data_IF_305528449000
#
_entry.id   IF_305528449000
#
_cell.length_a   1.000
_cell.length_b   1.000
_cell.length_c   1.000
_cell.angle_alpha   90.00
_cell.angle_beta   90.00
_cell.angle_gamma   90.00
#
_symmetry.space_group_name_H-M   'P 1'
#
loop_
_entity.id
_entity.type
_entity.pdbx_description
1 polymer ?
#
# COMPACT_ATOMS: atom_id res chain seq x y z
N UNK A 1 2.39 -4.13 -3.07
CA UNK A 1 0.90 -3.46 -3.90
C UNK A 1 1.05 -4.86 -5.03
N UNK A 2 0.67 -5.38 -5.59
CA UNK A 2 0.42 -6.69 -6.38
C UNK A 2 -0.20 -7.21 -5.49
N UNK A 3 0.64 -7.59 -4.01
CA UNK A 3 -0.27 -8.69 -2.74
C UNK A 3 -1.74 -7.54 -2.54
N UNK A 4 -1.43 -6.51 -3.15
CA UNK A 4 -3.47 -5.89 -2.33
C UNK A 4 -4.22 -6.30 -3.76
N UNK A 5 -3.35 -5.80 -4.54
CA UNK A 5 -4.73 -6.24 -5.86
C UNK A 5 -4.71 -7.88 -5.77
N UNK A 6 -4.06 -8.94 -5.76
CA UNK A 6 -4.55 -10.20 -5.85
C UNK A 6 -5.22 -10.41 -4.41
N UNK A 7 -5.21 -9.93 -3.28
CA UNK A 7 -5.76 -10.41 -2.25
C UNK A 7 -6.90 -9.66 -1.54
N UNK A 8 -6.77 -8.41 -1.72
CA UNK A 8 -8.20 -7.49 -1.36
C UNK A 8 -8.78 -7.32 -2.45
N UNK A 9 -8.11 -6.48 -3.43
CA UNK A 9 -9.10 -5.99 -5.00
C UNK A 9 -9.26 -7.65 -5.50
N UNK A 10 -8.68 -8.50 -5.28
CA UNK A 10 -9.69 -9.54 -6.21
C UNK A 10 -9.41 -9.88 -7.71
N UNK A 11 -8.12 -8.99 -7.83
CA UNK A 11 -7.93 -9.11 -9.56
C UNK A 11 -6.98 -10.74 -9.62
N UNK A 12 -7.27 -10.69 -10.79
CA UNK A 12 -6.69 -11.75 -11.63
C UNK A 12 -5.37 -11.56 -11.95
N UNK A 13 -4.43 -12.22 -12.03
CA UNK A 13 -2.93 -12.26 -12.55
C UNK A 13 -2.70 -11.03 -13.67
N UNK A 14 -3.89 -11.25 -14.60
CA UNK A 14 -3.65 -10.56 -15.91
C UNK A 14 -4.26 -9.18 -15.48
N UNK A 15 -5.20 -9.00 -14.92
CA UNK A 15 -5.64 -7.66 -14.77
C UNK A 15 -5.06 -6.93 -13.73
N UNK A 16 -4.08 -7.50 -12.87
CA UNK A 16 -3.17 -6.95 -11.74
C UNK A 16 -1.89 -6.64 -12.63
N UNK A 17 -1.75 -7.22 -13.88
CA UNK A 17 -0.66 -6.66 -14.52
C UNK A 17 -0.77 -5.59 -15.54
N UNK A 18 -2.50 -5.30 -16.17
CA UNK A 18 -2.69 -4.67 -16.82
C UNK A 18 -2.30 -3.28 -16.04
N UNK A 19 -3.18 -3.73 -14.64
CA UNK A 19 -2.94 -1.98 -13.86
C UNK A 19 -1.46 -1.68 -13.62
N UNK A 20 -1.03 -2.58 -13.58
CA UNK A 20 0.49 -2.24 -12.66
C UNK A 20 1.32 -1.95 -13.92
N UNK A 21 1.09 -2.24 -15.40
CA UNK A 21 1.76 -1.59 -16.27
C UNK A 21 1.69 -0.08 -16.82
N UNK A 22 0.40 0.21 -16.59
CA UNK A 22 0.32 1.34 -16.33
C UNK A 22 0.40 2.12 -15.57
N UNK A 23 0.63 1.77 -13.95
CA UNK A 23 1.11 2.50 -13.08
C UNK A 23 2.29 2.88 -13.26
N UNK A 24 3.20 1.75 -13.50
CA UNK A 24 4.91 1.73 -14.31
C UNK A 24 5.00 3.00 -15.31
N UNK A 25 4.04 3.39 -16.62
CA UNK A 25 4.29 4.07 -17.51
C UNK A 25 3.77 5.84 -16.67
N UNK A 26 2.54 5.97 -15.33
CA UNK A 26 2.00 7.28 -15.63
C UNK A 26 2.89 7.21 -13.99
N UNK A 27 3.75 6.55 -13.41
CA UNK A 27 4.63 6.97 -11.83
C UNK A 27 5.62 6.61 -12.12
N UNK A 28 6.48 5.66 -12.57
CA UNK A 28 7.94 5.44 -12.42
C UNK A 28 8.41 5.87 -13.91
N UNK A 29 7.96 5.83 -15.01
CA UNK A 29 8.40 5.98 -16.33
C UNK A 29 8.86 7.45 -16.75
N UNK A 30 8.34 8.44 -15.99
CA UNK A 30 8.06 10.15 -16.28
C UNK A 30 9.39 10.97 -15.49
N UNK A 31 10.25 11.17 -16.51
CA UNK A 31 11.36 11.50 -15.72
C UNK A 31 11.27 13.13 -15.45
N UNK A 32 11.97 14.08 -14.13
CA UNK A 32 11.77 14.79 -13.68
C UNK A 32 10.73 15.23 -12.64
N UNK A 33 10.00 14.02 -12.15
CA UNK A 33 9.10 13.79 -11.37
C UNK A 33 9.41 14.48 -9.69
N UNK A 34 9.26 15.43 -9.06
CA UNK A 34 9.29 15.46 -7.80
C UNK A 34 9.01 14.31 -7.00
N UNK A 35 9.10 13.87 -5.43
CA UNK A 35 9.28 12.46 -4.86
C UNK A 35 7.52 12.99 -4.34
N UNK A 36 7.15 14.35 -4.45
CA UNK A 36 5.53 14.44 -3.59
C UNK A 36 4.93 14.00 -5.38
N UNK A 37 4.78 14.38 -6.57
CA UNK A 37 4.09 14.63 -7.39
C UNK A 37 4.07 13.33 -7.96
N UNK A 38 5.08 12.40 -7.47
CA UNK A 38 5.02 10.88 -7.98
C UNK A 38 4.05 10.11 -6.96
N UNK A 39 4.31 10.70 -5.75
CA UNK A 39 3.34 10.31 -4.71
C UNK A 39 2.21 10.56 -5.00
N UNK A 40 1.71 11.80 -5.64
CA UNK A 40 0.50 12.12 -5.83
C UNK A 40 -0.44 11.42 -7.31
N UNK A 41 0.47 11.40 -8.14
CA UNK A 41 -0.10 10.32 -9.86
C UNK A 41 -0.48 8.80 -8.91
N UNK A 42 0.89 8.06 -8.31
CA UNK A 42 0.37 6.83 -7.60
C UNK A 42 -1.02 6.54 -6.78
N UNK A 43 -1.19 7.89 -6.00
CA UNK A 43 -2.25 8.28 -5.67
C UNK A 43 -3.43 8.04 -6.33
N UNK A 44 -3.71 9.17 -7.44
CA UNK A 44 -4.76 8.90 -8.77
C UNK A 44 -4.51 7.74 -9.26
N UNK A 45 -3.75 7.00 -9.28
CA UNK A 45 -3.40 5.62 -10.58
C UNK A 45 -4.82 4.89 -9.11
N UNK A 46 -4.59 4.87 -8.24
CA UNK A 46 -4.47 4.06 -7.26
C UNK A 46 -6.06 4.38 -6.57
N UNK A 47 -6.79 5.55 -7.32
CA UNK A 47 -8.33 6.13 -6.59
C UNK A 47 -8.96 5.56 -7.99
N UNK A 48 -8.36 5.65 -9.02
CA UNK A 48 -9.07 4.87 -10.74
C UNK A 48 -9.46 3.63 -10.59
N UNK A 49 -8.57 2.75 -10.50
CA UNK A 49 -8.39 1.49 -9.92
C UNK A 49 -9.76 0.93 -9.02
N UNK A 50 -9.48 1.66 -8.12
CA UNK A 50 -10.63 1.63 -6.73
C UNK A 50 -12.06 1.64 -7.45
N UNK A 51 -12.06 3.06 -8.70
CA UNK A 51 -13.38 3.44 -8.53
C UNK A 51 -13.73 2.77 -10.14
N UNK A 52 -12.67 2.08 -10.81
CA UNK A 52 -13.54 0.64 -11.71
C UNK A 52 -13.62 -0.55 -11.55
N UNK A 53 -13.24 -0.63 -10.51
CA UNK A 53 -13.74 -2.07 -9.73
C UNK A 53 -15.02 -1.53 -8.76
N UNK A 54 -15.55 -0.89 -9.23
CA UNK A 54 -16.37 -0.08 -7.63
C UNK A 54 -16.15 0.05 -6.13
N UNK A 55 -15.15 -0.26 -5.93
CA UNK A 55 -14.57 -0.14 -4.63
C UNK A 55 -14.51 1.38 -4.10
N UNK A 56 -15.18 1.59 -2.86
CA UNK A 56 -14.82 3.21 -2.18
C UNK A 56 -13.51 3.11 -2.25
N UNK A 57 -13.14 4.56 -2.55
CA UNK A 57 -11.26 5.25 -2.44
C UNK A 57 -11.10 5.16 -0.66
N UNK A 58 -11.89 5.09 0.55
CA UNK A 58 -11.87 5.13 1.67
C UNK A 58 -11.77 3.37 2.08
N UNK A 59 -12.03 2.72 1.31
CA UNK A 59 -11.93 1.19 1.25
C UNK A 59 -10.89 0.98 2.53
N UNK A 60 -11.49 0.07 3.95
CA UNK A 60 -10.19 -0.29 4.83
C UNK A 60 -9.49 -1.08 4.46
N UNK A 61 -8.18 -1.87 4.47
CA UNK A 61 -7.18 -2.82 4.08
C UNK A 61 -7.64 -3.86 4.67
N UNK A 62 -8.19 -3.83 6.61
CA UNK A 62 -8.93 -4.60 7.22
C UNK A 62 -10.42 -4.33 7.33
N UNK A 63 -11.01 -5.03 6.91
CA UNK A 63 -12.61 -5.04 7.10
C UNK A 63 -13.29 -5.78 8.25
N UNK A 64 -13.77 -6.11 8.83
CA UNK A 64 -13.81 -6.79 9.81
C UNK A 64 -15.36 -7.48 9.43
N UNK A 65 -16.10 -7.46 8.45
CA UNK A 65 -16.96 -7.08 8.06
C UNK A 65 -17.43 -7.82 7.17
N UNK A 66 -15.77 -8.41 6.12
CA UNK A 66 -15.96 -9.21 5.35
C UNK A 66 -15.33 -10.70 6.11
N UNK A 67 -15.91 -11.96 5.83
CA UNK A 67 -14.67 -13.26 5.67
C UNK A 67 -13.96 -13.17 4.79
N UNK A 68 -13.06 -13.27 5.34
CA UNK A 68 -11.63 -13.14 4.67
C UNK A 68 -11.28 -14.89 3.91
N UNK A 69 -11.29 -15.45 3.00
CA UNK A 69 -11.26 -16.01 1.84
C UNK A 69 -9.75 -15.99 1.66
N UNK A 70 -8.96 -14.81 1.26
CA UNK A 70 -7.89 -14.75 1.07
C UNK A 70 -6.95 -13.81 2.33
N UNK A 71 -6.35 -14.37 2.77
CA UNK A 71 -5.03 -13.68 3.90
C UNK A 71 -4.17 -13.18 3.11
N UNK A 72 -3.85 -11.87 3.21
CA UNK A 72 -2.55 -11.13 2.58
C UNK A 72 -1.69 -10.05 3.69
N UNK A 73 -0.61 -10.12 3.36
CA UNK A 73 0.02 -8.74 4.08
C UNK A 73 1.25 -8.05 3.11
N UNK A 74 1.06 -6.68 3.92
CA UNK A 74 2.14 -5.83 2.98
C UNK A 74 3.38 -5.40 4.30
N UNK A 75 4.26 -5.41 3.94
CA UNK A 75 5.67 -5.15 4.75
C UNK A 75 5.81 -3.86 4.48
N UNK A 76 5.60 -2.71 5.60
CA UNK A 76 5.98 -1.33 5.85
C UNK A 76 6.89 -0.97 6.38
N UNK A 77 8.06 0.10 6.48
CA UNK A 77 9.13 0.48 8.10
C UNK A 77 8.74 1.69 8.31
N UNK A 78 8.67 1.80 9.56
CA UNK A 78 8.28 3.40 10.09
C UNK A 78 9.57 4.20 9.64
N UNK A 79 9.09 5.39 9.83
CA UNK A 79 9.86 6.89 8.39
C UNK A 79 10.91 6.96 9.94
N UNK A 80 10.56 6.60 10.94
CA UNK A 80 10.96 7.38 12.45
C UNK A 80 12.19 6.37 12.93
N UNK A 81 11.96 5.36 12.70
CA UNK A 81 13.03 3.94 12.02
C UNK A 81 12.44 2.81 11.44
N UNK A 82 13.53 3.00 10.57
CA UNK A 82 13.62 2.03 9.52
C UNK A 82 13.88 0.74 9.76
N UNK A 83 14.41 0.30 10.83
CA UNK A 83 14.38 -1.45 11.64
C UNK A 83 12.93 -1.97 12.35
N UNK A 84 12.19 -0.92 11.94
CA UNK A 84 10.74 -0.73 12.93
C UNK A 84 10.01 -1.46 11.34
N UNK A 85 9.95 -3.08 11.22
CA UNK A 85 8.73 -3.42 9.91
C UNK A 85 7.55 -3.45 10.77
N UNK A 86 6.54 -2.93 10.33
CA UNK A 86 4.81 -3.14 10.87
C UNK A 86 4.78 -3.88 9.34
N UNK A 87 3.51 -4.74 9.65
CA UNK A 87 3.04 -5.67 8.94
C UNK A 87 1.65 -5.02 8.64
N UNK A 88 1.26 -4.64 7.63
CA UNK A 88 -0.07 -3.90 6.88
C UNK A 88 -1.08 -5.50 6.68
N UNK A 89 -1.82 -5.65 7.71
CA UNK A 89 -2.37 -7.45 7.38
C UNK A 89 -3.95 -7.00 6.88
N UNK A 90 -4.07 -8.13 5.84
CA UNK A 90 -5.85 -7.42 5.33
C UNK A 90 -6.68 -8.32 5.93
N UNK A 91 -6.17 -9.18 7.28
CA UNK A 91 -6.84 -10.02 8.34
C UNK A 91 -6.64 -9.90 9.61
N UNK A 92 -7.80 -10.21 10.49
CA UNK A 92 -7.19 -9.45 11.90
C UNK A 92 -6.83 -10.62 12.68
N UNK A 93 -5.40 -9.86 14.04
CA UNK A 93 -4.85 -10.83 14.52
C UNK A 93 -5.07 -9.94 16.04
N UNK A 94 -4.74 -11.07 17.46
CA UNK A 94 -5.13 -10.85 18.35
C UNK A 94 -4.46 -9.62 19.34
N UNK A 95 -3.25 -9.17 18.32
CA UNK A 95 -2.03 -8.46 19.22
C UNK A 95 -2.10 -7.41 18.17
N UNK A 96 -2.41 -6.96 17.27
CA UNK A 96 -2.63 -6.03 16.06
C UNK A 96 -4.28 -5.04 15.80
N UNK A 97 -4.85 -4.41 16.85
CA UNK A 97 -6.27 -4.04 16.33
C UNK A 97 -6.16 -3.35 14.99
N UNK A 98 -7.47 -3.52 14.35
CA UNK A 98 -7.93 -2.41 13.20
C UNK A 98 -7.08 -1.26 13.07
N UNK A 99 -6.36 -1.34 11.93
CA UNK A 99 -5.70 -0.32 11.56
C UNK A 99 -6.33 0.76 10.38
N UNK A 100 -6.93 2.05 10.67
CA UNK A 100 -8.02 2.53 10.07
C UNK A 100 -7.02 3.25 8.62
N UNK A 101 -6.33 2.00 8.46
CA UNK A 101 -5.45 2.09 7.08
C UNK A 101 -6.21 2.11 5.46
N UNK A 102 -6.24 2.60 4.77
CA UNK A 102 -6.92 2.82 3.52
C UNK A 102 -6.25 1.44 2.73
N UNK A 103 -6.62 0.78 1.71
CA UNK A 103 -6.00 0.21 0.63
C UNK A 103 -5.13 1.41 0.04
N UNK A 104 -5.61 2.39 -0.12
CA UNK A 104 -4.61 3.06 -1.19
C UNK A 104 -3.21 3.77 -0.25
N UNK A 105 -3.57 3.67 0.83
CA UNK A 105 -2.41 4.67 2.17
C UNK A 105 -1.62 3.08 2.26
N UNK A 106 -2.00 2.29 2.20
CA UNK A 106 -1.00 1.13 2.40
C UNK A 106 -0.04 0.59 0.49
N UNK A 107 -0.64 1.01 -0.03
CA UNK A 107 0.29 0.89 -1.30
C UNK A 107 0.80 2.14 -1.35
N UNK A 108 0.89 3.34 -1.03
CA UNK A 108 1.50 4.19 -1.07
C UNK A 108 2.56 4.30 -0.28
N UNK A 109 2.22 3.52 1.29
CA UNK A 109 3.11 3.08 2.07
C UNK A 109 4.56 2.32 1.56
N UNK A 110 4.00 1.35 0.86
CA UNK A 110 4.58 0.28 0.45
C UNK A 110 5.34 0.52 -0.98
N UNK A 111 5.49 1.60 -1.72
CA UNK A 111 5.95 1.94 -2.61
C UNK A 111 6.81 3.44 -2.43
N UNK A 112 6.79 4.09 -0.97
CA UNK A 112 7.31 5.08 -0.76
C UNK A 112 8.96 4.90 -0.07
N UNK A 113 9.68 4.57 -1.65
CA UNK A 113 11.10 4.69 -0.86
C UNK A 113 11.44 6.03 -0.86
N UNK A 114 12.47 6.17 0.38
CA UNK A 114 13.22 7.85 0.33
C UNK A 114 13.76 9.02 -0.58
N UNK A 115 14.01 7.77 -1.85
CA UNK A 115 14.74 8.73 -2.63
C UNK A 115 13.59 8.79 -4.00
N UNK A 116 12.08 8.07 -3.85
CA UNK A 116 11.51 8.29 -5.34
C UNK A 116 10.36 8.72 -4.98
N UNK A 117 9.40 8.55 -3.60
CA UNK A 117 8.53 9.08 -3.21
C UNK A 117 8.64 9.59 -1.69
N UNK A 118 7.36 10.53 -1.86
CA UNK A 118 7.53 11.43 -0.28
C UNK A 118 6.67 10.21 0.52
N UNK A 119 7.27 10.09 1.69
CA UNK A 119 6.75 9.32 3.21
C UNK A 119 5.21 9.67 3.26
N UNK A 120 4.67 8.42 3.93
CA UNK A 120 3.32 8.35 3.51
C UNK A 120 2.73 8.55 5.23
N UNK A 121 2.02 10.20 5.89
CA UNK A 121 1.16 10.05 7.04
C UNK A 121 0.23 9.20 6.83
N UNK A 122 0.33 8.46 8.12
CA UNK A 122 -0.92 7.56 8.23
C UNK A 122 -1.37 7.18 9.71
N UNK A 123 -2.76 7.57 9.70
CA UNK A 123 -3.67 7.55 11.04
C UNK A 123 -4.40 9.02 11.80
N UNK A 124 -5.19 9.47 12.71
CA UNK A 124 -5.53 10.58 13.01
C UNK A 124 -4.63 11.38 14.20
N UNK A 125 -4.94 12.70 14.05
CA UNK A 125 -3.75 13.67 13.69
C UNK A 125 -2.59 13.26 15.41
N UNK A 126 -3.03 12.81 16.34
CA UNK A 126 -2.21 12.46 17.72
C UNK A 126 -2.22 11.03 17.64
N UNK A 127 -1.88 9.92 16.94
CA UNK A 127 -1.34 9.02 16.22
C UNK A 127 -0.55 8.43 15.13
N UNK A 128 -0.61 9.76 14.49
CA UNK A 128 -0.14 9.88 12.97
C UNK A 128 1.12 9.50 12.60
N UNK A 129 1.55 8.32 12.15
CA UNK A 129 2.95 7.37 11.80
C UNK A 129 2.86 7.64 10.39
N UNK A 130 4.38 8.05 10.34
CA UNK A 130 4.98 8.15 8.72
C UNK A 130 5.91 6.68 8.23
N UNK A 131 5.38 5.95 7.29
CA UNK A 131 5.83 5.09 6.91
C UNK A 131 6.26 5.31 5.84
N UNK A 132 7.49 4.29 5.46
CA UNK A 132 8.09 4.29 4.12
C UNK A 132 8.24 2.85 3.50
N UNK A 133 8.32 2.41 2.34
CA UNK A 133 8.49 0.86 1.85
C UNK A 133 9.50 0.38 2.15
N UNK A 134 9.57 -0.94 2.84
CA UNK A 134 10.37 -1.86 3.89
C UNK A 134 11.63 -1.62 2.87
N UNK A 135 12.82 -1.41 3.54
CA UNK A 135 14.56 -1.37 2.80
C UNK A 135 14.93 -2.28 2.41
N UNK A 136 15.72 -2.24 1.33
CA UNK A 136 17.07 -3.14 0.43
C UNK A 136 17.03 -4.27 1.97
N UNK A 137 16.60 -4.92 1.68
CA UNK A 137 17.67 -6.45 2.88
C UNK A 137 16.11 -7.12 3.60
N UNK A 138 14.95 -6.43 3.38
CA UNK A 138 13.85 -6.95 3.87
C UNK A 138 12.38 -7.27 2.97
N UNK A 139 12.27 -7.26 2.23
CA UNK A 139 11.49 -6.92 1.02
C UNK A 139 11.36 -8.19 0.15
N UNK A 140 12.09 -9.79 1.11
CA UNK A 140 11.49 -10.89 1.26
C UNK A 140 10.48 -11.20 2.41
N UNK A 141 8.98 -11.04 2.12
CA UNK A 141 8.21 -11.40 3.44
C UNK A 141 8.39 -12.49 3.49
N UNK A 142 9.29 -13.48 3.09
CA UNK A 142 9.03 -15.07 3.25
C UNK A 142 10.01 -15.72 4.75
N UNK A 143 10.58 -14.58 5.44
CA UNK A 143 11.87 -14.84 6.74
C UNK A 143 11.30 -14.27 7.82
N UNK A 144 10.50 -15.48 8.14
CA UNK A 144 10.43 -15.14 9.64
C UNK A 144 10.04 -16.67 10.26
#
# INVERSE_FOLDING_TARGET
MLAIFLAKLRMSVEEASDEFGTIIEQVYEPDGLTPSERSNRLRHCMEEVMKKRGFSIHLKLLDETQREECAGFVVVSLCSNIQTNVCLRTYSTRSHPSSTITVIEAVLATCASRSTFSPVPIGERHRRREYVGAGYGQTIPCAR
#
